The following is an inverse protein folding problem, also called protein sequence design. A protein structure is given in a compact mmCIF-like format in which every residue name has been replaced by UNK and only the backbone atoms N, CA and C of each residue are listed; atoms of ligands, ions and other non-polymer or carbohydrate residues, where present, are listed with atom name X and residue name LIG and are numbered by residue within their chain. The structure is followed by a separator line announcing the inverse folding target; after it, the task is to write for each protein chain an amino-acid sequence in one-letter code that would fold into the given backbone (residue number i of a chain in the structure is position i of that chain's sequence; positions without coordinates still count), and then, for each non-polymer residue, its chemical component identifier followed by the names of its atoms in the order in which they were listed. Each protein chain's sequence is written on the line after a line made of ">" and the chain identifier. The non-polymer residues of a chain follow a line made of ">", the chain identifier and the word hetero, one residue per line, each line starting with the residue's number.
data_IF_197096869311
#
_entry.id   IF_197096869311
#
_cell.length_a   1.000
_cell.length_b   1.000
_cell.length_c   1.000
_cell.angle_alpha   90.00
_cell.angle_beta   90.00
_cell.angle_gamma   90.00
#
_symmetry.space_group_name_H-M   'P 1'
#
loop_
_entity.id
_entity.type
_entity.pdbx_description
1 polymer ?
#
# COMPACT_ATOMS: atom_id res chain seq x y z
N UNK A 1 1.20 -16.97 14.12
CA UNK A 1 1.44 -15.85 13.53
C UNK A 1 2.48 -15.13 14.78
N UNK A 2 3.95 -14.94 14.55
CA UNK A 2 4.55 -14.32 15.71
C UNK A 2 4.24 -13.01 16.17
N UNK A 3 4.19 -12.86 17.39
CA UNK A 3 4.29 -11.17 18.12
C UNK A 3 5.61 -10.83 17.66
N UNK A 4 5.75 -9.50 17.23
CA UNK A 4 6.99 -8.88 16.82
C UNK A 4 7.02 -7.82 17.92
N UNK A 5 8.22 -7.71 17.71
CA UNK A 5 9.31 -6.64 18.75
C UNK A 5 8.93 -5.23 18.37
N UNK A 6 9.08 -4.20 19.66
CA UNK A 6 8.78 -2.75 18.98
C UNK A 6 9.22 -2.54 18.11
N UNK A 7 10.61 -2.31 17.40
CA UNK A 7 11.12 -2.09 16.24
C UNK A 7 10.43 -2.35 15.01
N UNK A 8 10.20 -3.34 14.60
CA UNK A 8 9.28 -4.18 14.02
C UNK A 8 7.60 -3.33 13.86
N UNK A 9 7.07 -3.48 14.88
CA UNK A 9 6.00 -2.98 15.37
C UNK A 9 5.77 -1.00 14.52
N UNK A 10 6.99 -0.13 14.78
CA UNK A 10 7.35 1.12 14.22
C UNK A 10 7.20 0.92 12.80
N UNK A 11 7.87 -0.20 12.26
CA UNK A 11 8.48 0.01 10.92
C UNK A 11 6.69 -0.13 10.12
N UNK A 12 5.76 -1.45 10.66
CA UNK A 12 4.54 -1.62 10.94
C UNK A 12 3.92 -0.35 10.55
N UNK A 13 3.83 0.65 11.45
CA UNK A 13 2.95 1.52 11.91
C UNK A 13 3.51 2.42 10.67
N UNK A 14 4.50 2.99 10.39
CA UNK A 14 5.07 4.20 9.23
C UNK A 14 4.93 3.00 7.80
N UNK A 15 4.73 1.97 7.85
CA UNK A 15 4.11 0.94 6.19
C UNK A 15 2.85 1.53 6.40
N UNK A 16 2.20 1.07 7.18
CA UNK A 16 0.47 1.26 7.25
C UNK A 16 0.11 2.84 6.90
N UNK A 17 0.53 3.87 7.81
CA UNK A 17 0.13 5.15 7.27
C UNK A 17 0.84 5.60 5.58
N UNK A 18 2.05 5.21 5.49
CA UNK A 18 2.33 5.49 3.77
C UNK A 18 1.72 4.80 3.14
N UNK A 19 0.82 3.80 2.99
CA UNK A 19 0.07 3.18 2.16
C UNK A 19 -1.14 3.66 1.90
N UNK A 20 -1.14 5.12 1.49
CA UNK A 20 -2.42 5.49 1.25
C UNK A 20 -2.03 6.20 0.14
N UNK A 21 -2.34 5.18 -1.52
CA UNK A 21 -2.66 6.08 -2.74
C UNK A 21 -3.08 7.40 -3.44
N UNK A 22 -3.01 7.77 -3.84
CA UNK A 22 -3.46 8.71 -4.50
C UNK A 22 -4.77 8.53 -5.34
N UNK A 23 -5.94 9.20 -4.80
CA UNK A 23 -7.11 9.49 -5.48
C UNK A 23 -7.27 10.31 -7.19
N UNK A 24 -7.89 9.23 -7.62
CA UNK A 24 -7.85 10.27 -9.32
C UNK A 24 -8.85 11.14 -9.59
N UNK A 25 -8.15 12.14 -9.94
CA UNK A 25 -8.75 12.99 -10.78
C UNK A 25 -9.86 13.06 -11.95
N UNK A 26 -11.29 13.99 -11.77
CA UNK A 26 -11.63 12.98 -13.10
C UNK A 26 -10.86 13.61 -14.69
N UNK A 27 -10.17 14.63 -14.86
CA UNK A 27 -9.18 14.61 -16.20
C UNK A 27 -8.37 12.98 -16.19
N UNK A 28 -7.96 12.69 -14.96
CA UNK A 28 -7.49 11.32 -15.68
C UNK A 28 -8.10 10.07 -15.87
N UNK A 29 -9.57 9.86 -15.22
CA UNK A 29 -10.29 8.62 -15.74
C UNK A 29 -10.90 9.38 -17.44
N UNK A 30 -11.05 10.42 -17.67
CA UNK A 30 -11.45 10.87 -19.17
C UNK A 30 -10.19 10.20 -19.78
N UNK A 31 -9.06 11.45 -19.70
CA UNK A 31 -7.65 10.46 -20.72
C UNK A 31 -7.62 8.79 -20.72
N UNK A 32 -8.30 7.88 -19.60
CA UNK A 32 -7.84 6.60 -19.58
C UNK A 32 -9.42 5.97 -20.50
N UNK A 33 -10.67 6.93 -20.28
CA UNK A 33 -11.49 6.20 -21.05
C UNK A 33 -11.18 6.52 -22.58
N UNK A 34 -11.01 8.03 -22.51
CA UNK A 34 -10.47 8.46 -24.15
C UNK A 34 -9.15 7.10 -25.00
N UNK A 35 -8.03 6.62 -24.00
CA UNK A 35 -7.70 5.90 -24.72
C UNK A 35 -7.99 4.78 -25.45
N UNK A 36 -8.58 4.21 -24.50
CA UNK A 36 -9.64 2.93 -24.50
C UNK A 36 -10.65 3.07 -26.09
N UNK A 37 -11.11 4.06 -25.61
CA UNK A 37 -11.74 4.83 -27.19
C UNK A 37 -11.16 4.50 -28.38
N UNK A 38 -10.07 5.14 -28.29
CA UNK A 38 -9.11 5.13 -29.57
C UNK A 38 -8.78 4.12 -29.96
N UNK A 39 -8.11 2.49 -29.10
CA UNK A 39 -7.76 1.56 -29.28
C UNK A 39 -8.79 0.56 -29.81
N UNK A 40 -9.92 0.34 -28.80
CA UNK A 40 -11.24 -0.11 -28.77
C UNK A 40 -12.52 0.32 -30.01
N UNK A 41 -12.71 -0.84 -30.34
CA UNK A 41 -14.04 -0.65 -31.41
C UNK A 41 -15.37 0.04 -30.41
N UNK A 42 -15.64 1.70 -31.22
CA UNK A 42 -16.81 1.91 -30.44
C UNK A 42 -17.76 1.91 -30.46
N UNK A 43 -19.09 1.56 -30.30
CA UNK A 43 -20.22 2.33 -31.05
C UNK A 43 -20.44 3.33 -31.31
N UNK A 44 -20.91 3.89 -32.17
CA UNK A 44 -21.41 5.74 -32.28
C UNK A 44 -22.64 5.75 -31.45
N UNK A 45 -22.53 6.82 -30.43
CA UNK A 45 -23.13 7.24 -29.42
C UNK A 45 -23.03 8.90 -29.60
N UNK A 46 -24.62 9.63 -29.57
CA UNK A 46 -24.41 11.03 -29.38
C UNK A 46 -23.54 11.69 -28.37
N UNK A 47 -23.28 12.90 -28.77
CA UNK A 47 -22.53 13.63 -27.65
C UNK A 47 -22.82 13.84 -26.12
N UNK A 48 -24.39 13.34 -25.85
CA UNK A 48 -25.23 13.76 -24.54
C UNK A 48 -24.66 12.61 -23.96
N UNK A 49 -24.79 11.35 -25.03
CA UNK A 49 -24.75 9.83 -24.54
C UNK A 49 -23.07 9.64 -24.05
N UNK A 50 -22.50 10.21 -24.24
CA UNK A 50 -21.16 9.90 -24.21
C UNK A 50 -20.35 10.86 -22.82
N UNK A 51 -21.15 12.18 -22.49
CA UNK A 51 -20.88 12.75 -21.51
C UNK A 51 -21.77 11.99 -20.08
N UNK A 52 -22.99 11.67 -20.29
CA UNK A 52 -23.64 10.36 -19.29
C UNK A 52 -22.82 9.84 -19.25
N UNK A 53 -22.42 8.80 -20.12
CA UNK A 53 -21.50 8.24 -19.60
C UNK A 53 -20.39 7.82 -19.26
N UNK A 54 -19.43 9.06 -19.21
CA UNK A 54 -18.47 9.78 -18.54
C UNK A 54 -19.02 9.66 -17.27
N UNK A 55 -20.12 10.65 -16.63
CA UNK A 55 -20.30 10.57 -15.81
C UNK A 55 -20.32 9.44 -14.52
N UNK A 56 -21.05 8.36 -15.41
CA UNK A 56 -21.01 7.19 -14.74
C UNK A 56 -19.93 6.40 -14.31
N UNK A 57 -19.12 6.53 -15.63
CA UNK A 57 -17.82 6.02 -15.19
C UNK A 57 -17.24 7.05 -14.28
N UNK A 58 -17.02 7.80 -14.01
CA UNK A 58 -16.63 8.68 -12.73
C UNK A 58 -17.26 8.62 -11.29
N UNK A 59 -17.96 8.17 -11.64
CA UNK A 59 -19.11 8.06 -10.17
C UNK A 59 -18.39 6.74 -9.63
N UNK A 60 -18.60 5.53 -10.36
CA UNK A 60 -17.97 4.20 -10.09
C UNK A 60 -16.42 4.25 -10.07
N UNK A 61 -15.69 4.95 -10.67
CA UNK A 61 -14.04 4.48 -10.37
C UNK A 61 -13.47 5.69 -9.42
N UNK A 62 -14.03 7.13 -9.45
CA UNK A 62 -13.77 7.43 -8.25
C UNK A 62 -13.13 7.45 -6.98
N UNK A 63 -13.81 6.24 -6.16
CA UNK A 63 -13.85 5.31 -5.22
C UNK A 63 -11.99 4.50 -5.68
N UNK A 64 -11.96 4.59 -6.55
CA UNK A 64 -10.76 3.76 -6.78
C UNK A 64 -9.00 4.58 -6.47
N UNK A 65 -7.99 3.45 -6.05
CA UNK A 65 -6.69 4.19 -6.33
C UNK A 65 -6.45 4.92 -7.14
N UNK A 66 -5.76 5.93 -7.68
CA UNK A 66 -5.13 6.20 -9.41
C UNK A 66 -4.37 5.01 -9.89
N UNK A 67 -3.07 4.24 -9.19
CA UNK A 67 -2.00 3.86 -9.66
C UNK A 67 -2.71 2.00 -10.03
N UNK A 68 -3.75 1.87 -8.95
CA UNK A 68 -4.73 0.69 -9.55
C UNK A 68 -5.19 0.42 -10.72
N UNK A 69 -6.10 2.05 -10.80
CA UNK A 69 -6.63 2.18 -12.40
C UNK A 69 -6.10 2.12 -13.20
N UNK A 70 -4.49 3.03 -13.71
CA UNK A 70 -3.76 3.14 -14.37
C UNK A 70 -3.22 1.83 -14.57
N UNK A 71 -3.08 0.71 -13.89
CA UNK A 71 -2.37 -0.38 -14.55
C UNK A 71 -3.75 -1.40 -14.38
N UNK A 72 -4.72 -1.05 -14.23
CA UNK A 72 -6.04 -1.73 -14.70
C UNK A 72 -6.35 -1.40 -16.12
N UNK A 73 -6.68 0.06 -16.68
CA UNK A 73 -6.34 0.20 -17.90
C UNK A 73 -5.61 -0.34 -19.19
N UNK A 74 -4.36 -0.59 -18.70
CA UNK A 74 -3.75 -0.82 -19.61
C UNK A 74 -3.33 -2.32 -19.69
N UNK A 75 -3.95 -3.02 -18.34
CA UNK A 75 -4.10 -4.51 -18.85
C UNK A 75 -5.58 -4.63 -19.80
N UNK A 76 -6.36 -4.36 -19.85
CA UNK A 76 -7.63 -3.91 -21.01
C UNK A 76 -7.46 -3.47 -22.10
N UNK A 77 -6.67 -2.82 -22.21
CA UNK A 77 -6.57 -2.48 -23.75
C UNK A 77 -5.04 -3.52 -23.95
N UNK A 78 -4.93 -4.61 -23.81
CA UNK A 78 -4.52 -5.96 -24.01
C UNK A 78 -5.32 -7.21 -24.21
N UNK A 79 -6.48 -6.67 -23.46
CA UNK A 79 -7.78 -8.06 -23.41
C UNK A 79 -9.14 -7.90 -23.59
N UNK A 80 -9.26 -6.43 -23.47
CA UNK A 80 -10.64 -6.27 -24.23
C UNK A 80 -11.24 -6.11 -25.55
N UNK A 81 -11.98 -6.81 -26.27
CA UNK A 81 -12.19 -6.94 -27.23
C UNK A 81 -13.09 -5.97 -28.13
N UNK A 82 -13.44 -5.27 -27.05
CA UNK A 82 -14.34 -4.62 -26.71
C UNK A 82 -14.81 -3.22 -25.71
N UNK A 83 -15.05 -2.17 -25.84
CA UNK A 83 -14.83 -1.03 -24.80
C UNK A 83 -15.82 -1.91 -23.48
N UNK A 84 -14.68 -1.18 -22.20
CA UNK A 84 -15.26 -2.61 -21.62
C UNK A 84 -16.22 -1.75 -20.28
N UNK A 85 -17.15 -2.52 -19.45
CA UNK A 85 -18.07 -2.00 -18.52
C UNK A 85 -17.72 -1.60 -17.40
N UNK A 86 -18.39 -1.28 -16.57
CA UNK A 86 -17.26 -0.90 -15.38
C UNK A 86 -17.02 -1.71 -14.38
N UNK A 87 -18.04 -2.94 -14.77
CA UNK A 87 -17.70 -4.37 -13.80
C UNK A 87 -16.31 -4.57 -14.55
N UNK A 88 -15.84 -5.14 -15.89
CA UNK A 88 -15.01 -5.55 -16.12
C UNK A 88 -14.02 -4.65 -15.50
N UNK A 89 -13.80 -3.49 -15.77
CA UNK A 89 -12.21 -2.36 -14.80
C UNK A 89 -12.35 -2.43 -13.29
N UNK A 90 -14.35 -2.47 -12.17
CA UNK A 90 -13.61 -3.00 -11.16
C UNK A 90 -12.96 -4.62 -10.88
N UNK A 91 -12.97 -5.88 -11.63
CA UNK A 91 -12.57 -7.06 -11.93
C UNK A 91 -11.16 -6.91 -11.91
N UNK A 92 -10.81 -5.91 -12.67
CA UNK A 92 -9.17 -5.88 -13.59
C UNK A 92 -8.62 -4.69 -12.25
N UNK A 93 -9.34 -4.06 -11.52
CA UNK A 93 -8.49 -3.55 -10.37
C UNK A 93 -8.60 -4.58 -9.03
N UNK A 94 -9.52 -4.88 -9.13
CA UNK A 94 -9.78 -5.99 -8.02
C UNK A 94 -8.29 -6.87 -7.94
N UNK A 95 -8.10 -7.39 -8.93
CA UNK A 95 -7.06 -8.47 -9.56
C UNK A 95 -5.43 -7.59 -9.42
N UNK A 96 -5.52 -6.40 -9.18
CA UNK A 96 -4.37 -5.23 -8.76
C UNK A 96 -4.28 -5.11 -7.53
N UNK A 97 -5.07 -4.74 -6.72
CA UNK A 97 -5.83 -4.24 -5.28
C UNK A 97 -5.23 -5.58 -4.34
N UNK A 98 -5.53 -6.50 -4.81
CA UNK A 98 -5.48 -7.83 -3.87
C UNK A 98 -4.43 -7.88 -2.95
N UNK A 99 -3.31 -7.83 -3.96
CA UNK A 99 -1.50 -8.21 -2.87
C UNK A 99 -1.47 -6.88 -2.32
N UNK A 100 -1.56 -6.00 -2.48
CA UNK A 100 -1.16 -4.89 -1.43
C UNK A 100 -2.66 -4.86 -0.35
N UNK A 101 -3.74 -5.36 -0.48
CA UNK A 101 -4.85 -5.34 0.28
C UNK A 101 -4.40 -6.40 1.63
N UNK A 102 -3.93 -7.26 0.68
CA UNK A 102 -3.11 -8.76 1.56
C UNK A 102 -2.35 -7.93 2.29
N UNK A 103 -1.04 -7.42 2.23
CA UNK A 103 -0.25 -6.96 3.04
C UNK A 103 -0.43 -6.01 3.68
N UNK A 104 -1.50 -5.35 3.46
CA UNK A 104 -1.45 -4.16 4.16
C UNK A 104 -2.39 -5.07 5.52
N UNK A 105 -3.99 -5.84 5.31
CA UNK A 105 -4.41 -6.48 6.34
C UNK A 105 -3.46 -7.33 7.36
N UNK A 106 -2.42 -7.76 6.53
CA UNK A 106 -1.52 -8.99 7.17
C UNK A 106 -0.09 -7.76 8.36
N UNK A 107 0.21 -6.53 7.85
CA UNK A 107 0.78 -5.64 8.60
C UNK A 107 -0.05 -5.04 9.75
N UNK A 108 -1.38 -4.94 9.29
CA UNK A 108 -2.29 -4.29 10.59
C UNK A 108 -2.49 -5.54 11.50
N UNK A 109 -2.86 -6.73 11.19
CA UNK A 109 -2.75 -7.89 12.10
C UNK A 109 -1.80 -8.35 13.04
N UNK A 110 -0.11 -8.10 12.67
CA UNK A 110 1.26 -8.33 13.18
C UNK A 110 1.04 -7.08 14.03
N UNK A 111 0.72 -5.89 13.64
CA UNK A 111 0.55 -4.52 15.08
C UNK A 111 -0.08 -4.72 15.90
N UNK A 112 -1.70 -5.46 16.12
CA UNK A 112 -2.56 -5.38 16.40
C UNK A 112 -2.02 -6.73 17.17
N UNK A 113 -1.45 -7.62 16.90
CA UNK A 113 -0.64 -8.58 17.76
C UNK A 113 -0.07 -8.42 18.81
N UNK A 114 1.08 -7.70 18.28
CA UNK A 114 1.60 -6.66 19.15
C UNK A 114 1.21 -5.93 20.04
N UNK A 115 0.81 -4.86 20.03
CA UNK A 115 -0.76 -3.99 20.81
C UNK A 115 -1.09 -4.91 21.94
N UNK A 116 -1.42 -6.08 21.53
CA UNK A 116 -2.01 -6.83 22.81
C UNK A 116 -1.26 -7.87 23.60
N UNK A 117 -0.47 -8.45 22.94
CA UNK A 117 0.01 -9.60 23.53
C UNK A 117 1.82 -9.23 23.56
N UNK A 118 2.87 -8.28 23.02
CA UNK A 118 3.98 -7.94 23.19
C UNK A 118 3.94 -7.72 24.64
N UNK A 119 5.15 -8.01 25.55
CA UNK A 119 5.80 -7.85 26.40
C UNK A 119 7.37 -7.46 26.82
N UNK A 120 7.69 -7.01 27.07
CA UNK A 120 9.09 -6.95 27.62
C UNK A 120 9.85 -7.92 27.65
N UNK A 121 10.58 -8.21 27.16
CA UNK A 121 11.72 -9.90 27.64
C UNK A 121 12.88 -9.26 27.97
N UNK A 122 12.66 -9.52 29.71
CA UNK A 122 13.77 -9.43 30.72
C UNK A 122 13.53 -8.71 31.57
N UNK A 123 13.77 -8.92 33.06
CA UNK A 123 14.26 -7.69 34.11
C UNK A 123 14.68 -6.67 33.42
N UNK A 124 13.90 -5.53 33.81
CA UNK A 124 14.48 -3.99 33.69
C UNK A 124 15.53 -3.93 34.56
N UNK A 125 16.65 -3.65 33.86
CA UNK A 125 18.00 -3.16 35.05
C UNK A 125 17.49 -2.53 35.75
N UNK A 126 18.26 -2.88 37.20
CA UNK A 126 17.97 -1.67 38.53
C UNK A 126 18.97 -0.77 38.05
N UNK A 127 18.34 0.62 38.82
CA UNK A 127 19.43 1.99 38.51
C UNK A 127 20.77 1.64 38.82
N UNK A 128 21.38 0.40 39.67
CA UNK A 128 22.76 0.57 39.66
C UNK A 128 23.08 -0.01 38.65
N UNK A 129 22.31 -1.12 38.22
CA UNK A 129 22.93 -2.16 37.22
C UNK A 129 23.23 -1.35 35.54
N UNK A 130 22.19 -0.45 35.60
CA UNK A 130 21.95 0.31 34.46
C UNK A 130 23.20 1.71 34.56
N UNK A 131 23.49 1.90 35.59
CA UNK A 131 24.84 2.70 35.97
C UNK A 131 25.82 2.04 35.85
N UNK A 132 26.33 0.64 36.35
CA UNK A 132 27.37 -0.06 35.96
C UNK A 132 27.25 -0.19 33.99
N UNK A 133 26.56 -0.88 33.81
CA UNK A 133 26.28 -1.02 32.03
C UNK A 133 27.09 0.20 31.85
N UNK A 134 26.17 1.87 31.69
CA UNK A 134 26.87 2.68 31.32
C UNK A 134 28.42 3.20 31.74
N UNK A 135 28.96 2.97 32.73
CA UNK A 135 30.50 2.82 32.63
C UNK A 135 31.26 2.12 31.78
N UNK A 136 30.51 0.76 31.76
CA UNK A 136 31.60 -0.33 31.11
C UNK A 136 31.51 0.03 28.99
N UNK A 137 30.04 0.69 28.99
CA UNK A 137 29.59 0.88 27.43
C UNK A 137 30.69 2.39 27.52
N UNK A 138 31.15 3.41 28.55
CA UNK A 138 31.73 4.53 28.20
C UNK A 138 33.55 4.35 27.94
N UNK A 139 33.80 2.92 28.44
CA UNK A 139 35.76 2.68 27.96
C UNK A 139 35.55 2.16 26.97
N UNK A 140 36.11 3.47 26.48
CA UNK A 140 36.91 2.76 24.82
C UNK A 140 37.63 1.37 25.32
N UNK A 141 37.14 0.32 23.85
CA UNK A 141 37.99 -0.79 24.31
C UNK A 141 39.07 -0.53 23.76
N UNK A 142 40.28 -0.55 24.66
CA UNK A 142 41.88 -0.10 23.99
C UNK A 142 42.63 -0.17 25.23
N UNK A 143 43.38 -1.34 24.74
CA UNK A 143 44.37 -1.94 25.16
C UNK A 143 44.51 -3.05 26.06
N UNK A 144 44.02 -4.13 25.06
CA UNK A 144 44.82 -6.21 25.44
C UNK A 144 45.46 -6.24 24.14
N UNK A 145 45.95 -5.46 23.31
CA UNK A 145 46.63 -5.86 22.08
C UNK A 145 47.55 -4.87 21.93
N UNK A 146 48.73 -4.88 22.95
CA UNK A 146 50.26 -5.13 22.77
C UNK A 146 50.83 -5.12 24.71
N UNK A 147 52.47 -5.82 23.77
CA UNK A 147 53.41 -6.10 24.66
C UNK A 147 53.05 -7.16 25.13
N UNK A 148 53.54 -8.32 25.14
CA UNK A 148 54.91 -8.64 24.96
C UNK A 148 56.08 -9.08 25.47
#
# INVERSE_FOLDING_TARGET
>A
MPVVGPISAGHLRTYIEASTPPAPQIGQIETMLAKLSIALPKKQVSDQEAGERLDLYWQALRGHALPDLQQAFMVLLRTCRFFPTIAEIEDAVKAIRGPRARRLSAARLLLLKHEREWKPTGELLTPEEACQLGGILAQPLASAADQG
#
